data_IF_585375400717
#
_entry.id   IF_585375400717
#
_cell.length_a   1.000
_cell.length_b   1.000
_cell.length_c   1.000
_cell.angle_alpha   90.00
_cell.angle_beta   90.00
_cell.angle_gamma   90.00
#
_symmetry.space_group_name_H-M   'P 1'
#
loop_
_entity.id
_entity.type
_entity.pdbx_description
1 polymer ?
#
# COMPACT_ATOMS: atom_id res chain seq x y z
N UNK A 1 7.81 -14.85 -16.96
CA UNK A 1 7.28 -13.80 -17.25
C UNK A 1 7.98 -12.52 -18.04
N UNK A 2 9.21 -12.39 -17.43
CA UNK A 2 9.90 -10.81 -17.39
C UNK A 2 10.43 -10.85 -18.94
N UNK A 3 10.85 -11.80 -19.38
CA UNK A 3 11.45 -12.08 -20.73
C UNK A 3 10.71 -11.68 -22.33
N UNK A 4 9.38 -12.15 -22.02
CA UNK A 4 7.98 -11.82 -23.80
C UNK A 4 8.05 -10.43 -23.07
N UNK A 5 7.30 -9.93 -22.28
CA UNK A 5 7.25 -8.71 -21.99
C UNK A 5 8.34 -7.61 -22.04
N UNK A 6 9.33 -7.82 -21.88
CA UNK A 6 10.69 -7.38 -22.43
C UNK A 6 10.69 -7.08 -24.19
N UNK A 7 10.38 -8.64 -24.66
CA UNK A 7 10.37 -8.91 -26.00
C UNK A 7 9.54 -7.94 -27.06
N UNK A 8 7.83 -7.81 -26.09
CA UNK A 8 7.22 -7.55 -27.07
C UNK A 8 7.66 -5.58 -26.57
N UNK A 9 8.42 -4.68 -25.78
CA UNK A 9 8.55 -3.61 -25.55
C UNK A 9 9.67 -3.30 -26.80
N UNK A 10 10.47 -4.37 -26.83
CA UNK A 10 11.66 -3.97 -27.78
C UNK A 10 11.10 -3.95 -29.19
N UNK A 11 10.17 -4.65 -29.54
CA UNK A 11 9.93 -4.81 -30.97
C UNK A 11 8.52 -3.69 -31.51
N UNK A 12 8.42 -3.11 -30.16
CA UNK A 12 7.44 -2.13 -30.66
C UNK A 12 8.75 -0.81 -31.15
N UNK A 13 9.76 -0.74 -30.28
CA UNK A 13 10.91 0.16 -30.45
C UNK A 13 11.67 -0.23 -31.72
N UNK A 14 11.51 -1.58 -32.25
CA UNK A 14 12.13 -1.77 -33.49
C UNK A 14 10.75 -1.58 -34.88
N UNK A 15 10.05 -1.95 -34.73
CA UNK A 15 9.25 -1.45 -35.72
C UNK A 15 8.63 0.19 -35.78
N UNK A 16 9.01 0.58 -34.83
CA UNK A 16 9.19 2.66 -35.42
C UNK A 16 10.70 3.05 -35.37
N UNK A 17 11.50 2.15 -34.91
CA UNK A 17 12.97 2.77 -34.85
C UNK A 17 13.59 2.35 -36.87
N UNK A 18 14.00 1.07 -36.67
CA UNK A 18 14.50 0.29 -37.66
C UNK A 18 13.28 -0.13 -38.86
N UNK A 19 12.21 -0.38 -38.58
CA UNK A 19 11.53 -0.36 -39.94
C UNK A 19 10.83 0.36 -40.29
N UNK A 20 10.29 1.74 -39.77
CA UNK A 20 9.78 3.16 -39.83
C UNK A 20 10.53 3.79 -40.34
N UNK A 21 11.80 4.15 -39.46
CA UNK A 21 12.63 5.22 -39.96
C UNK A 21 13.62 4.74 -40.52
N UNK A 22 14.49 3.55 -40.06
CA UNK A 22 15.93 3.28 -40.70
C UNK A 22 15.72 2.74 -41.98
N UNK A 23 14.58 2.05 -41.94
CA UNK A 23 14.37 1.36 -43.36
C UNK A 23 13.40 2.11 -44.35
N UNK A 24 12.55 3.93 -43.68
CA UNK A 24 11.96 4.26 -44.38
C UNK A 24 10.36 3.81 -44.80
N UNK A 25 10.09 2.68 -44.36
CA UNK A 25 8.93 2.06 -44.60
C UNK A 25 7.38 2.92 -44.23
N UNK A 26 7.79 3.94 -43.46
CA UNK A 26 6.22 4.71 -43.07
C UNK A 26 7.02 6.29 -43.17
N UNK A 27 6.61 6.30 -44.32
CA UNK A 27 6.62 8.10 -44.94
C UNK A 27 5.75 9.11 -44.01
N UNK A 28 5.12 8.68 -43.48
CA UNK A 28 4.19 9.60 -42.92
C UNK A 28 4.95 10.32 -42.26
N UNK A 29 5.76 9.61 -41.03
CA UNK A 29 6.57 9.51 -39.48
C UNK A 29 7.67 11.30 -40.69
N UNK A 30 8.20 10.97 -41.83
CA UNK A 30 8.79 11.62 -42.08
C UNK A 30 8.14 13.21 -42.10
N UNK A 31 6.88 12.90 -42.16
CA UNK A 31 6.09 14.53 -42.78
C UNK A 31 6.06 15.36 -41.30
N UNK A 32 5.69 14.79 -40.17
CA UNK A 32 5.67 15.50 -38.87
C UNK A 32 7.03 15.75 -38.35
N UNK A 33 7.88 15.01 -38.93
CA UNK A 33 9.72 15.87 -38.39
C UNK A 33 9.57 17.03 -39.49
N UNK A 34 9.46 16.72 -41.16
CA UNK A 34 9.41 18.20 -41.47
C UNK A 34 8.88 19.25 -41.64
N UNK A 35 7.52 19.09 -40.33
CA UNK A 35 6.43 20.22 -39.67
C UNK A 35 7.23 21.42 -38.83
N UNK A 36 8.40 20.52 -38.71
CA UNK A 36 9.11 21.02 -36.97
C UNK A 36 9.92 22.47 -37.97
N UNK A 37 9.28 23.93 -37.19
CA UNK A 37 9.62 24.84 -37.61
C UNK A 37 11.36 24.73 -37.87
N UNK A 38 12.15 25.54 -38.52
CA UNK A 38 13.61 26.20 -39.29
C UNK A 38 14.20 24.33 -39.41
N UNK A 39 13.39 23.68 -39.83
CA UNK A 39 13.94 22.06 -40.24
C UNK A 39 13.93 22.06 -41.69
N UNK A 40 15.32 22.10 -42.60
CA UNK A 40 15.43 21.75 -43.73
C UNK A 40 14.52 20.45 -44.04
N UNK A 41 13.80 20.30 -45.34
CA UNK A 41 13.42 19.12 -45.58
C UNK A 41 14.37 17.75 -46.07
N UNK A 42 15.68 18.27 -46.38
CA UNK A 42 16.64 17.50 -46.51
C UNK A 42 17.08 16.69 -45.47
N UNK A 43 17.09 18.01 -44.51
CA UNK A 43 18.00 17.72 -42.87
C UNK A 43 16.87 16.81 -42.41
N UNK A 44 15.47 17.15 -42.49
CA UNK A 44 14.62 15.85 -41.47
C UNK A 44 14.48 14.63 -42.07
N UNK A 45 15.12 14.40 -42.97
CA UNK A 45 15.03 13.09 -43.63
C UNK A 45 16.12 12.22 -42.89
N UNK A 46 17.14 12.95 -42.63
CA UNK A 46 18.69 13.45 -42.11
C UNK A 46 17.66 12.69 -40.35
N UNK A 47 17.45 13.50 -40.10
CA UNK A 47 16.75 13.60 -38.47
C UNK A 47 16.15 12.30 -38.44
N UNK A 48 14.79 12.04 -38.90
CA UNK A 48 14.27 10.77 -38.65
C UNK A 48 14.99 9.72 -39.11
N UNK A 49 15.82 9.55 -39.81
CA UNK A 49 16.66 7.85 -39.26
C UNK A 49 17.55 8.36 -38.68
N UNK A 50 18.55 9.43 -38.12
CA UNK A 50 19.25 9.31 -36.82
C UNK A 50 18.24 8.55 -35.45
N UNK A 51 16.80 9.35 -35.47
CA UNK A 51 16.26 8.95 -34.48
C UNK A 51 15.82 7.63 -34.13
N UNK A 52 15.86 6.93 -35.61
CA UNK A 52 15.51 5.62 -36.05
C UNK A 52 16.28 4.40 -35.29
N UNK A 53 17.67 5.25 -35.54
CA UNK A 53 19.37 4.15 -34.83
C UNK A 53 18.57 4.57 -33.35
N UNK A 54 18.60 5.62 -32.35
CA UNK A 54 18.26 5.69 -31.49
C UNK A 54 17.57 5.01 -31.00
N UNK A 55 16.04 5.13 -31.62
CA UNK A 55 15.30 3.60 -31.06
C UNK A 55 15.47 2.53 -31.19
N UNK A 56 16.08 2.24 -32.12
CA UNK A 56 16.82 0.85 -32.33
C UNK A 56 17.65 0.55 -31.77
N UNK A 57 18.90 1.31 -30.71
CA UNK A 57 20.05 1.12 -30.03
C UNK A 57 19.00 0.85 -28.15
N UNK A 58 18.00 1.42 -28.50
CA UNK A 58 16.82 1.74 -26.67
C UNK A 58 16.39 0.22 -26.87
N UNK A 59 16.10 -0.28 -28.77
CA UNK A 59 15.15 -2.03 -28.20
C UNK A 59 16.55 -2.46 -27.96
N UNK A 60 17.16 -2.97 -27.92
CA UNK A 60 18.80 -3.77 -27.92
C UNK A 60 18.98 -3.38 -26.45
N UNK A 61 18.80 -2.21 -25.80
CA UNK A 61 19.08 -2.04 -24.35
C UNK A 61 18.16 -2.83 -23.66
N UNK A 62 16.66 -2.91 -23.79
CA UNK A 62 15.70 -2.97 -23.15
C UNK A 62 15.70 -4.68 -23.49
N UNK A 63 16.32 -4.86 -24.38
CA UNK A 63 16.53 -6.99 -24.99
C UNK A 63 17.55 -7.12 -23.67
N UNK A 64 18.36 -6.22 -23.49
CA UNK A 64 19.71 -6.72 -22.40
C UNK A 64 19.38 -7.06 -20.86
N UNK A 65 18.32 -5.67 -21.00
CA UNK A 65 17.93 -5.82 -19.26
C UNK A 65 18.36 -5.05 -18.66
N UNK A 66 19.13 -4.34 -18.80
CA UNK A 66 20.54 -3.56 -18.24
C UNK A 66 20.42 -2.38 -17.53
N UNK A 67 20.18 -1.81 -16.08
CA UNK A 67 19.45 -0.90 -16.01
C UNK A 67 18.21 -0.30 -16.30
N UNK A 68 17.32 -1.03 -15.95
CA UNK A 68 15.93 -1.15 -16.65
C UNK A 68 14.97 -0.28 -16.38
N UNK A 69 15.52 0.37 -15.02
CA UNK A 69 14.39 1.96 -14.68
C UNK A 69 15.27 3.03 -15.41
N UNK A 70 16.75 3.46 -15.77
CA UNK A 70 17.08 4.21 -16.83
C UNK A 70 16.83 4.14 -18.09
N UNK A 71 16.48 2.67 -18.59
CA UNK A 71 15.52 2.28 -19.96
C UNK A 71 14.15 2.98 -20.04
N UNK A 72 13.91 2.55 -18.73
CA UNK A 72 12.05 3.01 -18.84
C UNK A 72 11.88 4.77 -18.61
N UNK A 73 12.94 5.56 -17.82
CA UNK A 73 13.04 6.61 -17.91
C UNK A 73 13.26 7.50 -19.30
N UNK A 74 14.22 7.02 -20.16
CA UNK A 74 15.06 7.16 -21.31
C UNK A 74 13.64 7.43 -22.05
N UNK A 75 13.09 6.11 -22.27
CA UNK A 75 11.68 5.73 -23.53
C UNK A 75 10.04 6.60 -22.79
N UNK A 76 10.62 6.80 -21.62
CA UNK A 76 9.14 7.52 -21.11
C UNK A 76 9.33 9.79 -21.61
N UNK A 77 11.02 9.92 -21.49
CA UNK A 77 11.29 10.99 -21.96
C UNK A 77 11.08 11.15 -23.75
N UNK A 78 12.14 10.05 -24.57
CA UNK A 78 12.23 10.44 -25.98
C UNK A 78 10.53 10.07 -26.81
N UNK A 79 9.30 9.10 -25.70
CA UNK A 79 8.29 9.08 -26.12
C UNK A 79 7.16 10.67 -26.22
N UNK A 80 7.64 10.99 -24.76
CA UNK A 80 7.08 12.47 -24.72
C UNK A 80 7.67 13.49 -25.02
N UNK A 81 8.80 13.96 -25.77
CA UNK A 81 9.01 14.83 -26.01
C UNK A 81 8.90 14.52 -28.16
N UNK A 82 9.05 13.27 -28.03
CA UNK A 82 8.57 12.84 -30.06
C UNK A 82 6.85 13.58 -30.23
N UNK A 83 6.53 12.78 -29.03
CA UNK A 83 4.56 13.10 -29.17
C UNK A 83 4.35 14.79 -28.99
N UNK A 84 4.77 14.87 -27.96
CA UNK A 84 4.48 16.39 -27.75
C UNK A 84 4.71 16.68 -28.94
N UNK A 85 5.99 16.77 -29.69
CA UNK A 85 6.64 18.03 -30.67
C UNK A 85 5.98 17.91 -32.08
N UNK A 86 5.37 16.18 -32.31
CA UNK A 86 4.05 15.83 -33.22
C UNK A 86 3.16 16.22 -33.18
N UNK A 87 2.45 16.67 -32.21
CA UNK A 87 1.51 17.63 -31.47
C UNK A 87 1.18 18.74 -31.55
N UNK A 88 2.34 19.91 -31.51
CA UNK A 88 2.25 21.01 -31.05
C UNK A 88 2.86 21.36 -32.83
N UNK A 89 3.48 20.61 -33.80
CA UNK A 89 3.88 21.13 -35.23
C UNK A 89 3.14 20.50 -36.26
N UNK A 90 3.74 18.89 -35.85
CA UNK A 90 2.67 17.98 -37.06
C UNK A 90 1.29 17.30 -36.58
N UNK A 91 0.28 18.37 -36.06
CA UNK A 91 -0.70 17.88 -35.94
C UNK A 91 -1.70 16.93 -37.15
N UNK A 92 -1.60 18.00 -38.02
CA UNK A 92 -2.34 17.83 -38.99
C UNK A 92 -2.17 16.25 -39.91
N UNK A 93 -1.00 15.50 -39.36
CA UNK A 93 -0.55 14.38 -39.98
C UNK A 93 -0.66 13.47 -38.81
N UNK A 94 -0.69 13.44 -37.65
CA UNK A 94 -1.88 12.44 -36.48
C UNK A 94 -2.83 12.20 -37.38
N UNK A 95 -3.43 11.15 -37.68
CA UNK A 95 -4.81 10.92 -37.75
C UNK A 95 -5.87 10.23 -36.65
N UNK A 96 -5.23 9.96 -35.36
CA UNK A 96 -5.85 10.25 -33.94
C UNK A 96 -4.96 9.97 -33.03
N UNK A 97 -4.51 11.79 -32.40
CA UNK A 97 -3.96 11.60 -31.54
C UNK A 97 -4.63 10.83 -29.94
N UNK A 98 -6.04 11.32 -29.78
CA UNK A 98 -6.50 10.63 -28.71
C UNK A 98 -6.22 8.66 -28.63
N UNK A 99 -6.42 8.04 -29.76
CA UNK A 99 -5.59 6.67 -30.03
C UNK A 99 -3.70 6.87 -29.10
N UNK A 100 -3.46 7.71 -30.26
CA UNK A 100 -2.01 7.87 -30.22
C UNK A 100 -1.83 7.96 -28.54
N UNK A 101 -2.28 9.04 -27.47
CA UNK A 101 -2.09 9.36 -26.65
C UNK A 101 -2.27 7.83 -25.83
N UNK A 102 -3.12 7.38 -25.72
CA UNK A 102 -3.66 6.16 -25.06
C UNK A 102 -2.85 5.39 -25.27
N UNK A 103 -2.50 5.08 -26.39
CA UNK A 103 -1.38 3.69 -26.73
C UNK A 103 0.19 4.09 -25.83
N UNK A 104 0.29 5.37 -26.23
CA UNK A 104 1.26 5.59 -25.61
C UNK A 104 0.98 5.53 -23.85
N UNK A 105 0.14 6.19 -23.12
CA UNK A 105 -0.06 5.62 -21.58
C UNK A 105 0.05 4.38 -21.43
N UNK A 106 -0.51 3.47 -22.45
CA UNK A 106 -0.84 1.99 -22.28
C UNK A 106 0.73 1.20 -22.25
N UNK A 107 1.53 1.64 -23.26
CA UNK A 107 2.60 1.49 -23.43
C UNK A 107 3.76 1.69 -22.13
N UNK A 108 3.80 2.82 -21.81
CA UNK A 108 4.35 3.58 -20.64
C UNK A 108 4.48 2.22 -19.06
N UNK A 109 2.92 2.31 -19.22
CA UNK A 109 2.60 1.33 -18.41
C UNK A 109 3.20 0.40 -18.06
N UNK A 110 3.43 -0.70 -19.51
CA UNK A 110 4.19 -1.80 -19.95
C UNK A 110 5.53 -1.60 -19.24
N UNK A 111 6.42 -0.74 -19.85
CA UNK A 111 7.56 -0.41 -19.49
C UNK A 111 7.91 -0.39 -18.24
N UNK A 112 6.81 0.08 -17.58
CA UNK A 112 7.16 0.36 -15.94
C UNK A 112 7.26 -0.56 -14.87
N UNK A 113 6.29 -1.74 -15.54
CA UNK A 113 5.46 -2.68 -14.71
C UNK A 113 7.10 -4.14 -15.08
N UNK A 114 7.66 -3.88 -16.57
CA UNK A 114 8.78 -4.41 -16.77
C UNK A 114 10.13 -3.63 -16.25
N UNK A 115 10.26 -2.88 -15.80
CA UNK A 115 10.81 -2.33 -15.09
C UNK A 115 11.50 -2.87 -13.85
N UNK A 116 10.56 -2.08 -13.04
CA UNK A 116 9.98 -2.63 -11.40
C UNK A 116 9.92 -4.14 -11.14
N UNK A 117 9.98 -5.21 -12.35
CA UNK A 117 9.72 -6.64 -12.24
C UNK A 117 11.24 -7.25 -11.48
N UNK A 118 11.36 -7.96 -10.52
CA UNK A 118 12.26 -8.23 -9.78
C UNK A 118 12.95 -9.09 -10.20
N UNK A 119 14.35 -9.29 -9.86
CA UNK A 119 15.57 -9.92 -10.36
C UNK A 119 16.17 -10.33 -9.75
N UNK A 120 16.04 -12.19 -10.28
CA UNK A 120 16.67 -13.37 -9.18
C UNK A 120 17.64 -12.93 -8.19
N UNK A 121 18.54 -12.19 -8.68
CA UNK A 121 19.87 -11.42 -7.76
C UNK A 121 19.08 -10.81 -6.35
N UNK A 122 17.44 -10.08 -7.09
CA UNK A 122 17.72 -9.22 -5.57
C UNK A 122 16.88 -9.97 -3.97
N UNK A 123 18.78 -10.42 -3.22
CA UNK A 123 17.99 -11.11 -2.41
C UNK A 123 18.10 -9.88 -0.75
N UNK A 124 16.99 -10.14 0.02
CA UNK A 124 17.21 -9.61 1.06
C UNK A 124 17.73 -8.13 1.16
N UNK A 125 17.02 -7.51 1.46
CA UNK A 125 17.24 -5.74 2.45
C UNK A 125 16.03 -6.25 3.40
N UNK A 126 16.37 -6.82 4.36
CA UNK A 126 15.71 -7.12 5.67
C UNK A 126 14.07 -6.16 5.71
N UNK A 127 12.91 -6.64 5.62
CA UNK A 127 11.90 -5.71 5.76
C UNK A 127 11.49 -4.50 7.14
N UNK A 128 12.53 -5.23 8.08
CA UNK A 128 12.44 -4.06 9.19
C UNK A 128 13.08 -2.68 8.62
N UNK A 129 14.01 -2.72 7.52
CA UNK A 129 14.59 -1.14 6.97
C UNK A 129 13.66 -0.24 6.34
N UNK A 130 12.62 -0.96 6.32
CA UNK A 130 12.01 -0.13 5.45
C UNK A 130 10.43 0.36 6.30
N UNK A 131 10.30 -0.23 7.35
CA UNK A 131 9.18 -0.21 8.22
C UNK A 131 10.14 0.59 8.92
N UNK A 132 11.37 0.95 9.34
CA UNK A 132 12.43 1.58 10.48
C UNK A 132 12.25 3.29 9.73
N UNK A 133 12.45 3.03 8.14
CA UNK A 133 12.57 4.30 7.45
C UNK A 133 11.39 5.15 7.75
N UNK A 134 9.89 4.99 7.30
CA UNK A 134 8.68 4.73 7.82
C UNK A 134 8.09 5.80 7.01
N UNK A 135 8.76 5.09 5.72
CA UNK A 135 7.81 6.12 4.75
C UNK A 135 7.30 5.19 3.66
N UNK A 136 5.72 5.31 3.52
CA UNK A 136 5.11 4.73 2.11
C UNK A 136 5.66 5.06 0.44
N UNK A 137 5.91 6.42 0.63
CA UNK A 137 6.72 6.53 -0.60
C UNK A 137 8.02 6.12 -1.37
N UNK A 138 8.66 6.60 -2.63
CA UNK A 138 9.89 6.32 -2.38
C UNK A 138 10.77 7.59 -2.62
N UNK A 139 11.85 7.50 -1.72
CA UNK A 139 13.47 8.10 -0.84
C UNK A 139 13.62 7.70 0.13
N UNK A 140 15.04 7.79 0.02
CA UNK A 140 15.47 7.73 1.55
C UNK A 140 15.56 9.36 2.08
N UNK A 141 15.45 9.08 4.02
CA UNK A 141 15.09 10.05 4.49
C UNK A 141 14.97 10.00 6.08
N UNK A 142 14.47 10.90 6.84
CA UNK A 142 14.76 10.78 8.27
C UNK A 142 13.44 9.59 8.70
N UNK A 143 13.30 8.78 9.48
CA UNK A 143 12.11 8.24 10.13
C UNK A 143 10.62 9.11 9.84
N UNK A 144 10.26 8.55 9.38
CA UNK A 144 8.43 9.50 9.36
C UNK A 144 7.56 8.66 10.17
N UNK A 145 6.66 9.62 10.28
CA UNK A 145 5.20 9.28 10.91
C UNK A 145 4.66 8.63 10.30
N UNK A 146 4.62 7.45 10.38
CA UNK A 146 3.23 6.38 9.28
C UNK A 146 1.77 6.44 9.75
N UNK A 147 1.38 6.11 11.21
CA UNK A 147 -0.08 6.33 11.64
C UNK A 147 0.01 7.30 12.78
N UNK A 148 -0.70 8.18 12.74
CA UNK A 148 -1.41 8.90 13.70
C UNK A 148 -2.49 7.97 15.00
N UNK A 149 -2.61 7.32 14.27
CA UNK A 149 -4.09 6.17 14.42
C UNK A 149 -3.79 5.15 14.14
N UNK A 150 -4.36 4.47 14.93
CA UNK A 150 -4.26 2.69 14.35
C UNK A 150 -5.86 2.66 14.32
N UNK A 151 -5.90 1.21 12.73
CA UNK A 151 -6.94 0.81 12.25
C UNK A 151 -7.14 -0.79 12.28
N UNK A 152 -7.32 -0.64 13.42
CA UNK A 152 -7.32 -1.69 14.09
C UNK A 152 -8.48 -1.87 15.60
N UNK A 153 -9.23 -2.82 15.53
CA UNK A 153 -10.27 -2.89 16.82
C UNK A 153 -9.80 -3.61 17.91
N UNK A 154 -9.07 -2.89 18.73
CA UNK A 154 -8.72 -3.58 20.24
C UNK A 154 -9.14 -4.09 21.10
N UNK A 155 -11.15 -3.95 20.39
CA UNK A 155 -11.75 -4.63 21.32
C UNK A 155 -11.45 -6.44 21.45
N UNK A 156 -11.13 -6.89 19.98
CA UNK A 156 -10.65 -8.07 19.78
C UNK A 156 -9.23 -8.53 21.09
N UNK A 157 -8.21 -7.79 21.29
CA UNK A 157 -7.30 -7.90 22.24
C UNK A 157 -7.64 -7.93 23.00
N UNK A 158 -8.48 -6.63 23.95
CA UNK A 158 -9.41 -6.49 25.01
C UNK A 158 -10.01 -7.87 25.14
N UNK A 159 -11.00 -8.67 24.32
CA UNK A 159 -11.89 -9.66 24.80
C UNK A 159 -11.12 -10.91 25.02
N UNK A 160 -9.87 -10.93 24.52
CA UNK A 160 -8.83 -12.49 24.61
C UNK A 160 -7.79 -12.17 24.98
N UNK A 161 -6.91 -11.36 24.95
CA UNK A 161 -6.06 -11.27 26.51
C UNK A 161 -6.17 -10.85 28.03
N UNK A 162 -6.38 -11.45 28.64
CA UNK A 162 -6.82 -11.53 30.55
C UNK A 162 -5.97 -9.95 30.89
N UNK A 163 -6.94 -9.27 31.44
CA UNK A 163 -6.34 -8.19 32.26
C UNK A 163 -5.36 -8.98 33.45
N UNK A 164 -4.77 -7.90 33.47
CA UNK A 164 -3.25 -7.89 34.68
C UNK A 164 -1.94 -8.56 33.97
N UNK A 165 -2.56 -8.93 32.42
CA UNK A 165 -1.28 -10.01 31.62
C UNK A 165 -0.31 -8.69 31.35
N UNK A 166 0.95 -9.61 31.41
CA UNK A 166 2.19 -8.45 30.94
C UNK A 166 1.80 -9.01 29.45
N UNK A 167 1.98 -8.18 28.17
CA UNK A 167 1.49 -7.75 26.87
C UNK A 167 2.81 -7.42 25.98
N UNK A 168 3.31 -8.02 24.73
CA UNK A 168 3.31 -7.84 23.72
C UNK A 168 3.06 -7.07 22.47
N UNK A 169 3.34 -5.88 22.38
CA UNK A 169 2.56 -5.20 21.45
C UNK A 169 3.21 -4.57 20.68
N UNK A 170 3.12 -4.27 18.86
CA UNK A 170 3.48 -3.59 17.74
C UNK A 170 3.09 -1.95 18.84
N UNK A 171 3.79 -1.19 18.70
CA UNK A 171 3.26 -0.14 19.28
C UNK A 171 2.46 1.21 18.24
N UNK A 172 3.38 1.21 17.42
CA UNK A 172 2.05 1.67 16.08
C UNK A 172 1.96 3.29 16.55
N UNK A 173 0.34 3.51 16.39
CA UNK A 173 0.32 4.93 16.75
C UNK A 173 -0.12 4.76 17.95
N UNK A 174 0.08 3.81 18.75
CA UNK A 174 -0.28 3.76 20.61
C UNK A 174 -1.12 3.18 21.00
N UNK A 175 -2.65 3.16 19.62
CA UNK A 175 -3.79 2.62 20.30
C UNK A 175 -4.24 1.49 20.96
N UNK A 176 -3.53 0.52 20.40
CA UNK A 176 -4.22 -1.08 21.27
C UNK A 176 -3.02 -1.24 22.47
N UNK A 177 -1.92 -0.87 22.64
CA UNK A 177 -1.34 -0.53 24.00
C UNK A 177 -1.90 0.27 25.02
N UNK A 178 -2.57 1.47 24.76
CA UNK A 178 -3.05 2.80 25.44
C UNK A 178 -4.46 1.59 26.31
N UNK A 179 -4.88 1.25 25.16
CA UNK A 179 -6.57 0.64 25.39
C UNK A 179 -6.35 -0.56 26.13
N UNK A 180 -5.04 -1.67 26.01
CA UNK A 180 -4.74 -2.82 27.11
C UNK A 180 -4.51 -1.80 28.41
N UNK A 181 -3.99 -0.86 28.35
CA UNK A 181 -2.98 -0.62 29.94
C UNK A 181 -4.46 -0.14 30.60
N UNK A 182 -5.19 0.33 29.78
CA UNK A 182 -6.37 0.90 30.94
C UNK A 182 -7.13 -0.53 31.18
N UNK A 183 -6.97 -1.55 30.42
CA UNK A 183 -7.40 -2.48 31.52
C UNK A 183 -6.46 -3.06 32.59
N UNK A 184 -5.67 -2.48 32.47
CA UNK A 184 -4.77 -2.91 33.60
C UNK A 184 -4.23 -4.09 33.34
N UNK A 185 -3.76 -4.26 31.78
CA UNK A 185 -2.19 -5.24 31.17
C UNK A 185 -0.88 -4.18 31.51
N UNK A 186 0.00 -4.92 31.68
CA UNK A 186 1.49 -3.82 31.52
C UNK A 186 1.61 -3.98 29.66
N UNK A 187 1.63 -3.21 29.63
CA UNK A 187 1.81 -3.42 27.73
C UNK A 187 3.83 -2.93 27.13
N UNK A 188 4.63 -3.98 26.55
CA UNK A 188 5.77 -3.49 26.54
C UNK A 188 5.01 -3.18 24.37
N UNK A 189 5.10 -2.06 24.51
CA UNK A 189 5.21 -1.72 23.13
C UNK A 189 6.29 -1.03 22.50
N UNK A 190 6.58 -2.21 20.95
CA UNK A 190 7.58 -2.37 20.54
C UNK A 190 7.47 -1.95 19.00
N UNK A 191 8.19 -0.90 18.50
CA UNK A 191 8.44 -0.40 17.25
C UNK A 191 9.71 -0.28 16.51
N UNK A 192 9.99 -0.53 15.43
CA UNK A 192 11.44 -0.22 14.54
C UNK A 192 11.69 0.85 14.54
N UNK A 193 10.53 1.51 14.02
CA UNK A 193 10.61 3.03 13.31
C UNK A 193 10.37 3.98 14.90
N UNK A 194 11.57 4.71 14.83
CA UNK A 194 11.76 5.78 16.36
C UNK A 194 10.53 6.84 16.47
N UNK A 195 10.31 7.35 15.35
CA UNK A 195 9.05 8.10 14.86
C UNK A 195 8.08 8.07 15.33
N UNK A 196 7.88 6.59 15.52
CA UNK A 196 6.39 6.12 16.09
C UNK A 196 6.35 5.94 17.46
N UNK A 197 7.83 5.28 18.00
CA UNK A 197 8.43 5.44 19.47
C UNK A 197 8.28 6.74 20.03
N UNK A 198 8.75 7.56 19.20
CA UNK A 198 8.79 9.36 19.83
C UNK A 198 7.76 9.55 19.83
N UNK A 199 6.96 9.63 19.07
CA UNK A 199 5.11 10.29 18.61
C UNK A 199 4.56 9.23 20.18
N UNK A 200 4.49 7.93 20.19
CA UNK A 200 3.49 7.17 21.41
C UNK A 200 4.08 7.75 22.54
N UNK A 201 5.51 8.14 22.74
CA UNK A 201 5.88 8.83 24.06
C UNK A 201 5.25 10.02 24.56
N UNK A 202 5.50 11.13 23.03
CA UNK A 202 4.58 12.26 23.54
C UNK A 202 3.18 12.75 23.69
N UNK A 203 2.47 11.37 22.87
CA UNK A 203 0.84 10.97 23.35
C UNK A 203 0.61 10.30 24.98
N UNK A 204 1.43 9.47 25.35
CA UNK A 204 1.85 9.08 26.61
C UNK A 204 1.52 10.29 27.79
N UNK A 205 2.52 11.16 27.18
CA UNK A 205 2.56 12.75 27.78
C UNK A 205 1.64 13.87 27.61
N UNK A 206 0.70 13.21 27.11
CA UNK A 206 -0.85 14.17 26.44
C UNK A 206 -0.75 15.10 25.69
N UNK A 207 0.19 14.85 24.09
CA UNK A 207 0.02 15.15 23.13
C UNK A 207 -1.00 15.19 22.81
N UNK A 208 -1.77 15.94 21.52
CA UNK A 208 -2.69 16.03 20.68
C UNK A 208 -1.84 15.28 19.94
N UNK A 209 -3.37 13.96 19.05
CA UNK A 209 -2.89 13.18 18.05
C UNK A 209 -2.27 13.93 16.77
N UNK A 210 -1.62 13.74 16.25
CA UNK A 210 -0.91 14.06 14.79
C UNK A 210 -0.90 13.10 14.02
N UNK A 211 -1.14 13.96 12.75
CA UNK A 211 -1.55 12.96 11.39
C UNK A 211 -0.20 12.29 10.95
N UNK A 212 -0.13 11.00 10.53
CA UNK A 212 0.91 10.36 9.95
C UNK A 212 0.57 10.61 7.88
N UNK A 213 1.18 9.76 7.76
CA UNK A 213 1.32 9.54 6.24
C UNK A 213 0.10 8.78 5.83
N UNK A 214 -0.52 7.79 6.59
CA UNK A 214 -1.73 6.79 6.28
C UNK A 214 -2.80 7.60 6.72
N UNK A 215 -2.81 8.88 7.64
CA UNK A 215 -4.05 9.83 7.80
C UNK A 215 -4.14 10.62 6.97
N UNK A 216 -2.75 11.17 6.61
CA UNK A 216 -2.90 12.02 5.20
C UNK A 216 -3.16 12.08 3.88
N UNK A 217 -3.19 10.66 3.34
CA UNK A 217 -3.25 10.00 2.49
C UNK A 217 -5.13 9.87 2.26
N UNK A 218 -5.50 8.99 3.67
CA UNK A 218 -7.00 9.11 3.88
C UNK A 218 -7.99 10.54 4.32
N UNK A 219 -7.15 11.70 4.38
CA UNK A 219 -7.79 12.87 4.18
C UNK A 219 -7.78 13.21 2.84
N UNK A 220 -6.67 12.92 2.39
CA UNK A 220 -6.97 13.63 0.67
C UNK A 220 -7.95 12.92 -0.14
N UNK A 221 -7.88 11.55 0.61
CA UNK A 221 -9.17 10.54 -0.31
C UNK A 221 -10.29 11.17 0.17
N UNK A 222 -10.67 11.03 1.57
CA UNK A 222 -11.94 11.87 1.79
C UNK A 222 -12.60 13.38 1.07
N UNK A 223 -11.34 13.92 0.24
CA UNK A 223 -11.66 15.38 -0.19
C UNK A 223 -11.62 15.00 -1.80
N UNK A 224 -11.66 13.94 -2.67
CA UNK A 224 -12.01 13.85 -3.82
C UNK A 224 -13.02 11.93 -3.73
N UNK A 225 -13.67 11.68 -2.96
CA UNK A 225 -14.32 10.61 -1.98
C UNK A 225 -15.39 10.61 -3.12
N UNK A 226 -15.78 12.08 -3.37
CA UNK A 226 -17.61 12.38 -4.79
C UNK A 226 -16.82 11.91 -5.90
N UNK A 227 -15.95 11.43 -5.83
CA UNK A 227 -15.57 11.23 -7.63
C UNK A 227 -15.97 9.90 -7.84
N UNK A 228 -16.28 9.25 -6.51
CA UNK A 228 -16.66 7.53 -7.12
C UNK A 228 -18.49 7.55 -5.97
N UNK A 229 -19.11 8.69 -6.19
CA UNK A 229 -20.14 8.59 -5.61
C UNK A 229 -20.41 8.96 -4.50
N UNK A 230 -19.51 8.62 -3.80
CA UNK A 230 -19.52 8.65 -2.09
C UNK A 230 -19.47 10.30 -1.73
N UNK A 231 -21.28 10.56 -1.63
CA UNK A 231 -21.88 11.75 -1.17
C UNK A 231 -22.79 11.65 -0.20
N UNK A 232 -23.18 12.45 0.59
CA UNK A 232 -24.26 12.50 1.70
C UNK A 232 -23.51 11.17 2.65
N UNK A 233 -22.61 11.19 3.08
CA UNK A 233 -22.05 9.66 3.74
C UNK A 233 -22.78 9.85 5.05
N UNK A 234 -23.70 11.03 5.81
CA UNK A 234 -23.49 11.53 7.19
C UNK A 234 -24.97 10.03 7.52
N UNK A 235 -26.36 10.11 6.58
CA UNK A 235 -27.20 9.53 6.85
C UNK A 235 -26.95 7.83 6.97
N UNK A 236 -25.30 7.76 6.28
CA UNK A 236 -25.45 5.99 6.05
C UNK A 236 -24.42 5.75 7.59
N UNK A 237 -23.82 6.92 8.14
CA UNK A 237 -22.84 6.72 9.21
C UNK A 237 -24.18 6.91 10.48
N UNK A 238 -24.82 7.54 10.49
CA UNK A 238 -26.17 7.45 11.56
C UNK A 238 -27.17 6.02 11.50
N UNK A 239 -27.00 5.41 11.09
CA UNK A 239 -27.66 4.28 10.79
C UNK A 239 -27.27 2.99 11.66
N UNK A 240 -28.08 2.53 12.58
CA UNK A 240 -28.25 1.84 13.22
C UNK A 240 -27.89 0.21 12.97
N UNK A 241 -28.81 -0.21 11.71
CA UNK A 241 -29.45 -1.65 11.29
C UNK A 241 -28.50 -1.92 10.11
N UNK A 242 -27.54 -2.85 10.49
CA UNK A 242 -26.60 -3.60 9.34
C UNK A 242 -27.76 -3.62 8.04
N UNK A 243 -28.53 -4.49 8.20
CA UNK A 243 -29.67 -4.49 6.90
C UNK A 243 -29.67 -3.34 5.93
N UNK A 244 -29.87 -2.14 6.79
CA UNK A 244 -30.36 -0.92 6.24
C UNK A 244 -28.85 -0.44 5.37
N UNK A 245 -27.77 -0.82 6.33
CA UNK A 245 -26.81 -0.15 5.88
C UNK A 245 -26.13 -1.14 4.09
N UNK A 246 -26.07 -1.96 4.78
CA UNK A 246 -25.65 -3.33 3.36
C UNK A 246 -26.79 -2.58 2.15
N UNK A 247 -27.81 -2.02 2.37
CA UNK A 247 -28.67 -1.75 1.42
C UNK A 247 -28.46 -0.45 0.50
N UNK A 248 -27.96 0.15 1.25
CA UNK A 248 -27.23 1.94 1.28
C UNK A 248 -26.20 1.48 0.55
N UNK A 249 -25.19 0.51 1.02
CA UNK A 249 -23.82 0.51 0.33
C UNK A 249 -24.13 -0.04 -1.25
N UNK A 250 -24.90 -0.96 -1.17
CA UNK A 250 -25.35 -1.75 -2.71
C UNK A 250 -26.31 -0.51 -3.49
N UNK A 251 -26.57 0.05 -3.11
CA UNK A 251 -27.32 0.76 -4.14
C UNK A 251 -26.20 2.42 -3.96
N UNK A 252 -26.39 2.88 -3.53
CA UNK A 252 -25.76 3.96 -3.39
C UNK A 252 -24.40 4.34 -3.18
N UNK A 253 -23.11 3.13 -2.60
CA UNK A 253 -21.54 2.95 -2.59
C UNK A 253 -21.17 2.50 -3.41
N UNK A 254 -21.60 1.25 -3.64
CA UNK A 254 -21.00 0.52 -4.39
C UNK A 254 -20.60 0.57 -5.61
N UNK A 255 -20.53 2.08 -6.23
CA UNK A 255 -20.80 2.55 -7.74
C UNK A 255 -19.74 1.70 -8.73
N UNK A 256 -19.98 1.62 -9.84
CA UNK A 256 -19.18 1.37 -11.04
C UNK A 256 -17.96 2.05 -10.88
N UNK A 257 -17.99 3.28 -10.30
CA UNK A 257 -17.06 4.15 -10.67
C UNK A 257 -15.52 3.84 -8.77
N UNK A 258 -16.75 3.48 -8.04
CA UNK A 258 -15.85 2.97 -7.19
C UNK A 258 -14.73 1.61 -7.42
N UNK A 259 -15.66 0.73 -8.13
CA UNK A 259 -14.94 -0.34 -8.72
C UNK A 259 -14.06 0.14 -9.16
N UNK A 260 -13.91 0.72 -10.56
CA UNK A 260 -13.01 1.44 -11.46
C UNK A 260 -11.88 2.00 -10.52
N UNK A 261 -11.82 2.84 -9.86
CA UNK A 261 -11.31 3.06 -9.43
C UNK A 261 -9.90 2.50 -8.42
N UNK A 262 -10.73 1.25 -7.28
CA UNK A 262 -9.94 0.36 -6.56
C UNK A 262 -9.24 -0.23 -7.48
N UNK A 263 -9.98 -1.20 -8.76
CA UNK A 263 -8.79 -1.84 -9.82
C UNK A 263 -7.77 -1.14 -10.15
N UNK A 264 -8.11 0.16 -10.36
CA UNK A 264 -6.86 1.44 -11.15
C UNK A 264 -5.97 1.29 -10.30
N UNK A 265 -6.56 2.16 -8.83
CA UNK A 265 -5.62 2.30 -7.62
C UNK A 265 -5.08 1.07 -6.92
N UNK A 266 -5.19 -0.01 -7.00
CA UNK A 266 -4.38 -1.38 -6.55
C UNK A 266 -4.23 -1.78 -7.53
N UNK A 267 -4.08 -1.66 -8.83
CA UNK A 267 -3.22 -2.19 -10.25
C UNK A 267 -1.85 -2.25 -9.55
N UNK A 268 -0.98 -3.39 -10.25
CA UNK A 268 0.48 -3.68 -9.91
C UNK A 268 1.41 -2.15 -10.25
N UNK A 269 0.72 -1.77 -11.27
CA UNK A 269 1.81 -0.57 -11.95
C UNK A 269 0.89 0.62 -10.97
N UNK A 270 -0.15 0.94 -10.62
CA UNK A 270 -0.40 2.03 -9.76
C UNK A 270 0.28 2.33 -8.40
N UNK A 271 0.04 0.93 -7.56
CA UNK A 271 0.88 0.41 -6.57
C UNK A 271 2.62 0.69 -6.58
N UNK A 272 3.15 0.31 -7.87
CA UNK A 272 4.87 -0.02 -7.98
C UNK A 272 4.85 2.02 -8.36
N UNK A 273 4.02 2.64 -8.63
CA UNK A 273 4.47 4.16 -8.62
C UNK A 273 4.23 4.71 -7.30
N UNK A 274 3.31 4.43 -6.74
CA UNK A 274 2.68 4.85 -5.16
C UNK A 274 3.35 4.49 -3.89
N UNK A 275 4.12 3.32 -4.06
CA UNK A 275 4.34 2.58 -3.17
C UNK A 275 5.82 1.90 -3.27
N UNK A 276 6.42 1.87 -1.73
CA UNK A 276 7.89 1.28 -1.42
C UNK A 276 7.33 -0.26 -2.11
N UNK A 277 8.37 -0.81 -2.98
CA UNK A 277 8.54 -2.34 -2.88
C UNK A 277 7.86 -3.09 -1.74
N UNK A 278 8.42 -3.09 -0.72
CA UNK A 278 7.84 -3.50 0.57
C UNK A 278 6.49 -3.67 1.22
N UNK A 279 6.12 -2.25 1.19
CA UNK A 279 4.53 -2.19 1.32
C UNK A 279 3.30 -2.53 0.38
N UNK A 280 4.34 -3.28 -1.13
CA UNK A 280 3.77 -3.67 -2.34
C UNK A 280 3.62 -5.39 -1.96
N UNK A 281 4.14 -6.07 -1.68
CA UNK A 281 4.42 -7.38 -0.95
C UNK A 281 3.55 -7.58 0.13
N UNK A 282 3.16 -6.42 1.16
CA UNK A 282 2.04 -6.58 2.00
C UNK A 282 1.07 -6.92 1.58
N UNK A 283 0.41 -6.24 0.38
CA UNK A 283 -0.63 -6.76 -0.63
C UNK A 283 -0.81 -7.49 -0.90
N UNK A 284 -2.12 -8.19 -0.50
CA UNK A 284 -2.63 -9.62 -1.19
C UNK A 284 -3.11 -9.39 -3.08
N UNK A 285 -2.75 -10.22 -4.02
CA UNK A 285 -2.99 -10.52 -5.08
C UNK A 285 -4.75 -10.23 -5.19
N UNK A 286 -5.39 -9.55 -6.04
CA UNK A 286 -6.83 -9.14 -6.01
C UNK A 286 -7.61 -8.52 -4.64
N UNK A 287 -6.39 -7.05 -4.38
CA UNK A 287 -6.99 -6.74 -2.89
C UNK A 287 -7.46 -5.79 -3.33
N UNK A 288 -8.32 -5.04 -4.50
CA UNK A 288 -9.22 -4.17 -4.45
C UNK A 288 -10.78 -4.79 -4.16
N UNK A 289 -10.65 -6.08 -4.63
CA UNK A 289 -12.05 -6.94 -4.67
C UNK A 289 -12.53 -7.02 -3.46
N UNK A 290 -11.33 -7.35 -2.72
CA UNK A 290 -10.99 -7.88 -0.92
C UNK A 290 -11.67 -6.86 -0.18
N UNK A 291 -11.27 -5.67 -0.43
CA UNK A 291 -11.27 -4.52 0.27
C UNK A 291 -12.81 -4.34 0.25
N UNK A 292 -13.47 -4.01 -0.91
CA UNK A 292 -14.21 -4.00 -1.07
C UNK A 292 -15.73 -5.26 -0.61
N UNK A 293 -15.00 -6.47 -0.42
CA UNK A 293 -15.53 -7.72 0.16
C UNK A 293 -15.73 -6.83 1.47
N UNK A 294 -14.69 -7.06 2.27
CA UNK A 294 -14.57 -6.24 3.64
C UNK A 294 -15.14 -5.41 4.03
N UNK A 295 -15.21 -4.09 3.84
CA UNK A 295 -16.13 -2.74 3.24
C UNK A 295 -17.90 -3.51 3.61
N UNK A 296 -18.76 -4.13 2.69
CA UNK A 296 -19.62 -4.79 2.78
C UNK A 296 -19.57 -5.69 3.85
N UNK A 297 -19.07 -6.39 4.14
CA UNK A 297 -19.35 -7.50 4.99
C UNK A 297 -19.16 -6.77 6.29
N UNK A 298 -18.26 -5.45 6.19
CA UNK A 298 -18.21 -5.06 8.02
C UNK A 298 -19.48 -4.28 8.20
N UNK A 299 -19.79 -3.32 7.29
CA UNK A 299 -21.26 -2.83 7.14
C UNK A 299 -22.59 -3.30 7.44
N UNK A 300 -22.35 -4.72 7.24
CA UNK A 300 -23.23 -5.94 7.38
C UNK A 300 -23.28 -6.44 8.69
N UNK A 301 -22.47 -6.22 9.32
CA UNK A 301 -22.06 -7.04 10.89
C UNK A 301 -22.00 -5.77 11.96
N UNK A 302 -21.75 -4.25 11.80
CA UNK A 302 -21.70 -3.01 12.98
C UNK A 302 -22.40 -2.37 12.42
N UNK A 303 -22.90 -1.97 13.45
CA UNK A 303 -23.82 -0.50 13.45
C UNK A 303 -22.56 0.17 12.95
N UNK A 304 -22.71 1.22 12.20
CA UNK A 304 -22.52 2.88 11.95
C UNK A 304 -22.66 3.26 12.62
N UNK A 305 -23.48 3.56 13.78
CA UNK A 305 -23.63 4.71 14.41
C UNK A 305 -22.90 4.68 15.82
N UNK A 306 -22.24 3.80 16.00
CA UNK A 306 -21.24 3.34 17.18
C UNK A 306 -20.14 2.58 16.25
N UNK A 307 -19.83 2.35 15.45
CA UNK A 307 -18.02 2.08 14.63
C UNK A 307 -17.35 3.69 14.80
N UNK A 308 -16.12 3.27 15.59
CA UNK A 308 -15.86 4.81 15.22
C UNK A 308 -14.82 4.79 13.94
N UNK A 309 -14.17 3.65 13.36
CA UNK A 309 -13.98 3.22 12.14
C UNK A 309 -14.37 3.24 11.28
N UNK A 310 -15.90 3.38 11.00
CA UNK A 310 -16.34 3.67 9.63
C UNK A 310 -16.57 5.42 9.81
N UNK A 311 -17.02 5.96 10.68
CA UNK A 311 -16.80 7.31 10.95
C UNK A 311 -15.30 7.80 10.33
N UNK A 312 -14.39 7.65 11.30
CA UNK A 312 -13.17 7.62 10.65
C UNK A 312 -12.36 7.62 9.15
N UNK A 313 -12.86 6.28 8.89
CA UNK A 313 -12.89 5.94 6.95
C UNK A 313 -13.31 7.20 6.30
N UNK A 314 -14.65 7.32 6.50
CA UNK A 314 -15.83 8.09 6.14
C UNK A 314 -16.14 9.74 5.76
N UNK A 315 -15.74 10.01 7.31
CA UNK A 315 -15.98 11.62 7.23
C UNK A 315 -14.71 12.14 8.32
N UNK A 316 -13.58 11.26 8.68
CA UNK A 316 -12.44 11.78 9.19
C UNK A 316 -12.65 12.23 10.80
N UNK A 317 -13.97 11.43 11.63
CA UNK A 317 -14.21 12.40 12.37
C UNK A 317 -14.71 11.23 13.87
N UNK A 318 -15.15 11.56 14.68
CA UNK A 318 -15.50 10.40 15.43
C UNK A 318 -17.11 10.37 15.79
N UNK A 319 -17.76 8.96 15.94
CA UNK A 319 -19.03 9.13 16.02
C UNK A 319 -19.72 10.06 17.62
N UNK A 320 -21.01 10.93 17.47
CA UNK A 320 -21.63 11.64 18.15
C UNK A 320 -21.13 10.57 19.86
N UNK A 321 -20.58 10.96 21.04
CA UNK A 321 -20.78 10.52 22.09
C UNK A 321 -19.50 9.64 22.33
N UNK A 322 -18.58 9.63 21.62
CA UNK A 322 -16.89 8.93 21.58
C UNK A 322 -16.62 9.46 22.63
N UNK A 323 -16.36 8.43 23.43
CA UNK A 323 -15.77 8.71 24.70
C UNK A 323 -14.56 9.00 24.49
N UNK A 324 -13.90 10.25 25.48
CA UNK A 324 -12.43 10.36 25.67
C UNK A 324 -11.43 9.08 26.03
N UNK A 325 -9.91 9.10 25.34
CA UNK A 325 -9.32 7.96 25.76
C UNK A 325 -9.29 7.90 27.65
N UNK A 326 -9.34 6.50 28.09
CA UNK A 326 -8.89 6.38 29.59
C UNK A 326 -7.52 7.04 29.83
N UNK A 327 -7.83 7.45 30.83
CA UNK A 327 -6.72 7.69 32.28
C UNK A 327 -5.95 6.17 32.58
N UNK A 328 -4.60 6.60 31.57
CA UNK A 328 -3.76 5.41 31.98
C UNK A 328 -3.32 5.61 33.73
N UNK A 329 -2.53 4.06 33.95
CA UNK A 329 -1.64 4.95 35.08
C UNK A 329 0.07 4.57 34.77
N UNK A 330 0.30 5.60 35.46
CA UNK A 330 1.87 6.01 35.37
C UNK A 330 2.73 4.42 34.91
N UNK A 331 3.57 4.26 34.52
CA UNK A 331 4.44 3.12 33.94
C UNK A 331 3.92 1.78 33.29
N UNK A 332 2.26 2.26 33.23
CA UNK A 332 1.54 0.97 32.86
C UNK A 332 2.37 0.36 30.98
N UNK A 333 2.74 1.22 30.60
CA UNK A 333 3.06 1.04 29.01
C UNK A 333 4.97 1.54 28.93
N UNK A 334 5.74 0.01 28.76
CA UNK A 334 7.10 0.31 28.52
C UNK A 334 7.18 0.54 27.03
N UNK A 335 7.79 1.56 26.25
CA UNK A 335 8.18 1.72 24.70
C UNK A 335 9.14 1.19 24.15
N UNK A 336 9.90 0.70 23.72
CA UNK A 336 11.36 0.43 23.08
C UNK A 336 11.26 0.20 21.14
N UNK A 337 12.39 0.97 21.00
CA UNK A 337 12.71 0.72 19.13
C UNK A 337 13.74 0.33 19.40
N UNK A 338 12.85 -0.96 18.75
CA UNK A 338 13.79 -2.20 18.53
C UNK A 338 12.80 -2.96 17.18
N UNK A 339 13.43 -3.74 16.59
CA UNK A 339 13.05 -4.78 16.33
C UNK A 339 12.27 -6.00 16.82
N UNK A 340 10.88 -6.28 16.60
CA UNK A 340 10.30 -7.38 17.72
C UNK A 340 10.92 -8.56 17.47
N UNK A 341 11.42 -9.00 16.97
CA UNK A 341 12.06 -10.46 16.89
C UNK A 341 13.51 -10.08 17.74
N UNK A 342 13.85 -9.17 17.47
CA UNK A 342 15.31 -9.02 18.42
C UNK A 342 15.06 -8.88 19.98
N UNK A 343 13.93 -8.06 19.73
CA UNK A 343 13.22 -7.72 21.38
C UNK A 343 12.62 -9.06 21.93
N UNK A 344 12.09 -9.91 21.11
CA UNK A 344 11.33 -11.08 21.22
C UNK A 344 12.71 -12.28 22.17
N UNK A 345 13.75 -12.33 21.67
CA UNK A 345 15.00 -13.07 21.42
C UNK A 345 15.68 -12.07 22.62
N UNK A 346 15.63 -10.82 22.89
CA UNK A 346 16.41 -10.37 24.40
C UNK A 346 15.75 -10.62 25.66
N UNK A 347 14.62 -11.13 25.65
CA UNK A 347 13.81 -11.00 27.10
C UNK A 347 13.71 -12.48 27.54
N UNK A 348 14.11 -12.36 28.78
CA UNK A 348 13.83 -13.65 29.42
C UNK A 348 12.67 -14.79 29.20
N UNK A 349 12.78 -15.81 29.15
CA UNK A 349 11.57 -17.05 28.76
C UNK A 349 10.11 -16.99 29.47
N UNK A 350 9.23 -16.67 29.09
CA UNK A 350 7.91 -16.73 29.94
C UNK A 350 7.66 -15.59 30.42
N UNK A 351 8.28 -14.26 29.56
CA UNK A 351 8.34 -13.05 30.10
C UNK A 351 7.02 -12.50 29.80
N UNK A 352 5.76 -12.88 28.41
CA UNK A 352 4.56 -12.09 28.29
C UNK A 352 3.42 -13.26 28.34
N UNK A 353 2.22 -12.70 29.01
CA UNK A 353 1.00 -13.56 28.67
C UNK A 353 0.31 -13.13 28.05
N UNK A 354 0.72 -12.30 26.46
CA UNK A 354 -0.27 -11.90 25.51
C UNK A 354 1.02 -11.24 24.61
N UNK A 355 0.49 -11.55 23.09
CA UNK A 355 0.74 -10.86 22.09
C UNK A 355 0.23 -10.67 21.14
N UNK A 356 0.04 -8.78 20.70
CA UNK A 356 -0.74 -8.34 19.57
C UNK A 356 0.50 -8.29 18.75
N UNK A 357 0.37 -8.80 17.37
CA UNK A 357 1.03 -8.78 16.12
C UNK A 357 0.42 -8.38 15.05
N UNK A 358 0.66 -7.34 14.60
CA UNK A 358 -0.33 -6.53 13.40
C UNK A 358 0.58 -6.13 12.26
N UNK A 359 -0.08 -6.80 11.33
CA UNK A 359 1.01 -6.66 9.85
C UNK A 359 2.35 -7.12 9.90
N UNK A 360 3.13 -7.79 11.29
CA UNK A 360 4.29 -8.22 11.11
C UNK A 360 4.60 -8.94 9.84
N UNK A 361 4.37 -9.91 9.86
CA UNK A 361 4.11 -11.19 8.43
C UNK A 361 3.66 -10.88 7.60
N UNK A 362 3.56 -9.56 6.67
CA UNK A 362 2.59 -9.88 5.68
C UNK A 362 4.05 -9.40 4.65
N UNK A 363 5.45 -8.95 5.11
CA UNK A 363 6.31 -8.51 4.47
C UNK A 363 7.74 -9.09 4.45
N UNK A 364 7.36 -10.09 5.46
CA UNK A 364 8.87 -10.54 5.68
C UNK A 364 9.17 -12.20 5.14
N UNK A 365 10.44 -12.46 4.96
CA UNK A 365 10.60 -13.74 3.96
C UNK A 365 10.55 -15.32 5.30
N UNK A 366 10.45 -16.60 4.89
CA UNK A 366 9.82 -17.11 5.85
C UNK A 366 11.13 -17.85 7.03
N UNK A 367 12.23 -17.40 6.61
CA UNK A 367 13.53 -17.38 7.64
C UNK A 367 12.91 -16.41 8.51
N UNK A 368 12.56 -15.32 8.62
CA UNK A 368 12.16 -14.44 9.61
C UNK A 368 11.03 -14.63 10.27
N UNK A 369 9.92 -14.72 9.17
CA UNK A 369 8.58 -15.82 10.14
C UNK A 369 8.47 -16.79 11.07
N UNK A 370 10.08 -17.83 10.78
CA UNK A 370 10.23 -19.15 11.65
C UNK A 370 10.82 -18.42 12.49
N UNK A 371 11.70 -17.77 12.77
CA UNK A 371 12.63 -16.77 13.86
C UNK A 371 11.35 -15.83 14.71
N UNK A 372 10.74 -15.34 14.11
CA UNK A 372 9.39 -14.32 14.90
C UNK A 372 8.90 -15.85 15.67
N UNK A 373 7.95 -16.78 15.01
CA UNK A 373 7.42 -17.74 15.75
C UNK A 373 8.04 -18.70 16.77
N UNK A 374 9.65 -18.99 16.54
CA UNK A 374 10.56 -19.34 17.86
C UNK A 374 10.29 -18.26 19.19
N UNK A 375 10.54 -17.33 18.44
CA UNK A 375 10.94 -16.27 19.48
C UNK A 375 9.71 -15.60 20.87
N UNK A 376 8.59 -15.96 19.83
CA UNK A 376 7.35 -15.44 20.45
C UNK A 376 6.75 -17.12 21.24
N UNK A 377 6.97 -18.22 20.91
CA UNK A 377 6.87 -18.91 21.68
C UNK A 377 7.89 -19.61 22.58
N UNK A 378 9.19 -19.26 22.81
CA UNK A 378 10.46 -18.68 24.24
C UNK A 378 9.59 -17.89 24.85
N UNK A 379 9.38 -16.55 24.62
CA UNK A 379 9.18 -15.50 25.35
C UNK A 379 7.41 -15.72 25.72
N UNK A 380 6.57 -16.58 25.79
CA UNK A 380 5.72 -17.01 25.72
C UNK A 380 5.44 -17.78 27.36
N UNK A 381 4.70 -16.90 28.08
CA UNK A 381 4.35 -18.48 29.66
C UNK A 381 2.88 -18.73 29.30
N UNK A 382 3.03 -19.74 30.11
CA UNK A 382 2.14 -20.81 30.10
C UNK A 382 0.56 -20.28 30.00
N UNK A 383 -0.27 -20.72 29.09
CA UNK A 383 -1.33 -20.10 28.78
C UNK A 383 -1.20 -18.87 27.81
N UNK A 384 -0.47 -18.31 27.14
CA UNK A 384 -0.38 -16.97 26.39
C UNK A 384 -0.82 -17.12 25.49
N UNK A 385 -1.24 -15.95 25.14
CA UNK A 385 -2.58 -16.20 22.95
C UNK A 385 -1.40 -14.96 22.56
N UNK A 386 -1.86 -15.13 21.48
CA UNK A 386 -1.21 -14.29 19.89
C UNK A 386 -2.42 -14.23 19.36
N UNK A 387 -2.63 -12.55 19.66
CA UNK A 387 -3.89 -12.00 18.40
C UNK A 387 -2.80 -11.46 17.41
N UNK A 388 -3.22 -12.24 16.10
CA UNK A 388 -2.07 -12.08 14.81
C UNK A 388 -3.12 -11.08 13.71
N UNK A 389 -2.60 -10.26 13.04
CA UNK A 389 -3.67 -9.57 11.95
C UNK A 389 -2.92 -9.40 10.62
N UNK A 390 -3.50 -10.06 9.49
CA UNK A 390 -2.72 -9.43 8.35
C UNK A 390 -3.74 -9.24 7.18
N UNK A 391 -3.53 -8.94 6.57
CA UNK A 391 -3.92 -7.81 5.19
C UNK A 391 -4.21 -9.39 4.24
N UNK A 392 -3.70 -10.48 4.66
CA UNK A 392 -3.76 -11.36 3.88
C UNK A 392 -5.36 -11.91 4.03
N UNK A 393 -5.63 -12.59 2.80
CA UNK A 393 -6.64 -13.60 3.36
C UNK A 393 -7.28 -14.43 4.46
N UNK A 394 -7.91 -14.77 4.95
CA UNK A 394 -8.32 -15.89 5.53
C UNK A 394 -7.84 -17.54 5.02
N UNK A 395 -6.61 -18.25 5.90
CA UNK A 395 -6.59 -19.23 5.14
C UNK A 395 -7.52 -20.60 5.96
N UNK A 396 -9.15 -19.80 6.75
CA UNK A 396 -9.58 -20.66 7.21
C UNK A 396 -10.66 -20.11 8.09
N UNK A 397 -11.72 -20.75 8.37
CA UNK A 397 -12.92 -20.06 8.36
C UNK A 397 -13.22 -19.52 9.91
N UNK A 398 -12.25 -20.08 10.85
CA UNK A 398 -12.17 -19.38 12.18
C UNK A 398 -11.38 -18.15 11.81
N UNK A 399 -10.57 -17.75 11.33
CA UNK A 399 -9.45 -16.54 10.82
C UNK A 399 -10.42 -15.99 10.27
N UNK A 400 -11.06 -15.99 9.25
CA UNK A 400 -12.43 -15.22 8.72
C UNK A 400 -13.52 -14.63 9.50
N UNK A 401 -13.88 -16.02 10.41
CA UNK A 401 -14.59 -15.11 11.53
C UNK A 401 -14.14 -14.10 12.82
N UNK A 402 -12.91 -14.08 13.05
CA UNK A 402 -12.26 -13.39 13.84
C UNK A 402 -12.36 -12.14 12.96
N UNK A 403 -11.77 -12.23 11.18
CA UNK A 403 -11.58 -10.85 10.76
C UNK A 403 -12.49 -9.85 10.65
N UNK A 404 -14.13 -10.61 10.80
CA UNK A 404 -15.19 -10.40 10.32
C UNK A 404 -15.81 -9.42 11.64
N UNK A 405 -15.13 -10.05 13.11
CA UNK A 405 -15.43 -8.99 14.28
C UNK A 405 -14.57 -8.10 14.13
N UNK A 406 -13.87 -7.60 13.61
CA UNK A 406 -13.32 -6.38 13.35
C UNK A 406 -13.69 -5.22 12.80
N UNK A 407 -14.45 -4.22 13.74
CA UNK A 407 -14.48 -2.98 12.77
C UNK A 407 -13.93 -2.29 12.05
N UNK A 408 -12.67 -2.06 12.27
CA UNK A 408 -11.62 -1.42 10.92
C UNK A 408 -11.23 -1.96 9.79
N UNK A 409 -12.25 -3.10 9.21
CA UNK A 409 -12.30 -2.92 7.87
C UNK A 409 -11.51 -3.71 6.94
N UNK A 410 -9.90 -3.40 7.39
CA UNK A 410 -8.82 -3.41 7.29
C UNK A 410 -8.52 -4.83 6.67
N UNK A 411 -8.85 -5.97 7.54
CA UNK A 411 -7.90 -7.07 8.01
C UNK A 411 -8.06 -8.28 7.26
N UNK A 412 -7.62 -9.11 6.92
CA UNK A 412 -8.11 -9.71 5.79
C UNK A 412 -8.08 -11.26 6.54
N UNK A 413 -7.20 -11.36 7.74
CA UNK A 413 -7.25 -12.51 8.49
C UNK A 413 -7.34 -11.89 10.31
N UNK A 414 -7.37 -12.55 10.91
CA UNK A 414 -7.50 -12.33 12.68
C UNK A 414 -7.19 -13.48 13.04
N UNK A 415 -6.19 -13.62 13.53
CA UNK A 415 -5.88 -15.29 14.40
C UNK A 415 -5.72 -15.48 15.48
N UNK A 416 -6.66 -15.57 16.23
CA UNK A 416 -6.36 -15.78 17.67
C UNK A 416 -5.90 -17.60 18.47
N UNK A 417 -4.19 -17.44 18.50
CA UNK A 417 -4.42 -18.86 19.23
C UNK A 417 -3.07 -18.51 20.13
N UNK A 418 -3.32 -20.24 21.06
CA UNK A 418 -2.34 -20.16 21.93
C UNK A 418 -0.47 -19.94 21.42
N UNK A 419 -0.23 -19.49 22.04
CA UNK A 419 1.11 -18.91 21.52
C UNK A 419 2.00 -20.20 21.24
N UNK A 420 2.11 -21.19 22.22
CA UNK A 420 2.49 -22.46 21.93
C UNK A 420 2.45 -23.08 20.62
N UNK A 421 1.37 -22.70 19.78
CA UNK A 421 0.75 -23.14 18.84
C UNK A 421 0.96 -22.14 17.32
N UNK A 422 1.73 -20.90 17.59
CA UNK A 422 1.82 -19.75 16.75
C UNK A 422 2.51 -20.36 15.60
#
# INVERSE_FOLDING_TARGET
MPTLARAAIALVWLYHGLWCKVLGRCPEQAAIVAAVPGLEAGLAVWAVRALGLGETALAAWVLSGRAPRLAALVQTVLLVLMNGGGLVWGRAHIADPGAMIVQNLAFLALVWLVADSPRASDHETPAATAWAAGGFARGGGAPVLLFGRMHEDWTIDAETLAAGTRVFCIASAGCTAMALAARGCEVVAVDVNPAQVAYVRERLAGARMREGEADARLARWRRIQFLVGWTGLLPFLEMDRPEEQVRFWDTRLDTARLRLGLSVGFSAPALALAYKREFRRALPHGFAGELRRRLRRGFGRHPNRTNPYAWRLMLGREPVGAEPPAVLRPGAITLACADAVDYLESVPAGAFGGFTLSNILDSVGPRTVARLRAAVRRAASAGARVVLRSFAPASDAAAEEWAARDRAFLWGSIRVVPAAEF
#
